data_IF_995766087498
#
_entry.id   IF_995766087498
#
_cell.length_a   1.000
_cell.length_b   1.000
_cell.length_c   1.000
_cell.angle_alpha   90.00
_cell.angle_beta   90.00
_cell.angle_gamma   90.00
#
_symmetry.space_group_name_H-M   'P 1'
#
loop_
_entity.id
_entity.type
_entity.pdbx_description
1 polymer ?
#
# COMPACT_ATOMS: atom_id res chain seq x y z
N UNK A 1 19.83 -0.07 -26.36
CA UNK A 1 19.78 0.06 -24.95
C UNK A 1 20.76 -1.53 -24.66
N UNK A 2 20.97 -1.58 -23.35
CA UNK A 2 22.41 -2.76 -23.43
C UNK A 2 21.65 -3.93 -22.32
N UNK A 3 21.56 -4.96 -23.03
CA UNK A 3 21.29 -6.18 -21.98
C UNK A 3 22.56 -6.07 -21.18
N UNK A 4 22.13 -6.40 -19.83
CA UNK A 4 22.73 -6.61 -18.81
C UNK A 4 22.12 -8.08 -18.63
N UNK A 5 23.90 -9.07 -18.83
CA UNK A 5 24.31 -10.24 -18.54
C UNK A 5 24.60 -10.18 -17.13
N UNK A 6 23.63 -11.68 -15.97
CA UNK A 6 24.43 -12.14 -15.10
C UNK A 6 25.54 -12.87 -15.63
N UNK A 7 26.95 -12.71 -15.19
CA UNK A 7 28.39 -13.11 -15.67
C UNK A 7 28.62 -14.48 -15.08
N UNK A 8 27.62 -14.98 -14.39
CA UNK A 8 27.69 -16.53 -13.83
C UNK A 8 26.67 -17.56 -14.70
N UNK A 9 25.94 -16.50 -15.24
CA UNK A 9 24.55 -18.13 -15.68
C UNK A 9 24.21 -17.61 -17.24
N UNK A 10 24.51 -16.81 -17.82
CA UNK A 10 23.85 -16.88 -19.76
C UNK A 10 22.33 -16.52 -19.61
N UNK A 11 21.86 -16.42 -19.10
CA UNK A 11 20.18 -16.09 -18.69
C UNK A 11 19.92 -14.38 -18.83
N UNK A 12 19.62 -14.39 -19.82
CA UNK A 12 18.88 -13.42 -20.14
C UNK A 12 18.48 -12.53 -18.58
N UNK A 13 18.66 -11.73 -18.08
CA UNK A 13 17.73 -11.17 -17.12
C UNK A 13 16.55 -10.51 -18.06
N UNK A 14 15.90 -10.93 -18.01
CA UNK A 14 14.20 -10.09 -18.78
C UNK A 14 13.98 -9.25 -17.92
N UNK A 15 14.17 -8.00 -17.95
CA UNK A 15 13.36 -7.09 -17.25
C UNK A 15 11.89 -6.61 -17.93
N UNK A 16 11.40 -7.31 -16.55
CA UNK A 16 9.68 -7.47 -16.64
C UNK A 16 8.98 -6.26 -16.31
N UNK A 17 7.72 -5.88 -16.94
CA UNK A 17 7.28 -6.60 -18.02
C UNK A 17 8.58 -6.49 -19.23
N UNK A 18 8.25 -7.48 -20.53
CA UNK A 18 9.01 -7.38 -21.79
C UNK A 18 8.96 -6.41 -22.32
N UNK A 19 10.10 -5.84 -23.14
CA UNK A 19 9.90 -4.84 -23.75
C UNK A 19 8.58 -5.15 -24.96
N UNK A 20 8.67 -6.32 -25.37
CA UNK A 20 7.77 -6.72 -26.18
C UNK A 20 6.05 -6.22 -25.90
N UNK A 21 5.77 -6.04 -24.26
CA UNK A 21 4.73 -6.00 -23.52
C UNK A 21 4.71 -4.09 -24.21
N UNK A 22 5.62 -3.27 -23.75
CA UNK A 22 5.50 -2.02 -23.92
C UNK A 22 5.47 -1.69 -25.63
N UNK A 23 5.70 -2.51 -26.63
CA UNK A 23 5.82 -2.23 -28.12
C UNK A 23 4.28 -2.68 -28.90
N UNK A 24 3.51 -3.44 -27.74
CA UNK A 24 2.21 -2.90 -28.10
C UNK A 24 1.48 -1.96 -28.23
N UNK A 25 0.36 -1.74 -29.88
CA UNK A 25 -0.65 -0.99 -29.59
C UNK A 25 -0.71 -0.82 -28.25
N UNK A 26 -0.84 1.05 -27.98
CA UNK A 26 -1.55 0.79 -26.94
C UNK A 26 -2.81 0.52 -26.63
N UNK A 27 -4.26 0.52 -27.40
CA UNK A 27 -5.26 0.35 -27.38
C UNK A 27 -5.44 -1.43 -26.50
N UNK A 28 -4.56 -1.96 -27.22
CA UNK A 28 -3.88 -3.45 -27.15
C UNK A 28 -3.74 -3.85 -25.88
N UNK A 29 -2.72 -3.44 -25.13
CA UNK A 29 -2.00 -3.08 -23.66
C UNK A 29 -3.19 -2.63 -22.55
N UNK A 30 -3.69 -1.51 -23.03
CA UNK A 30 -4.87 -1.14 -22.47
C UNK A 30 -6.06 -2.13 -22.03
N UNK A 31 -6.99 -2.80 -23.14
CA UNK A 31 -7.38 -3.80 -23.07
C UNK A 31 -6.96 -4.75 -22.26
N UNK A 32 -5.35 -5.24 -22.16
CA UNK A 32 -4.81 -6.29 -21.30
C UNK A 32 -5.25 -6.26 -20.02
N UNK A 33 -4.54 -5.04 -19.69
CA UNK A 33 -4.58 -3.78 -18.05
C UNK A 33 -5.60 -3.85 -17.65
N UNK A 34 -6.65 -3.60 -18.35
CA UNK A 34 -8.34 -3.72 -17.99
C UNK A 34 -8.85 -4.75 -17.77
N UNK A 35 -8.85 -5.98 -18.14
CA UNK A 35 -8.80 -7.19 -17.95
C UNK A 35 -8.57 -7.75 -16.95
N UNK A 36 -6.90 -7.53 -16.76
CA UNK A 36 -6.22 -7.83 -15.56
C UNK A 36 -6.36 -7.27 -13.99
N UNK A 37 -6.71 -5.92 -14.06
CA UNK A 37 -7.33 -5.52 -13.51
C UNK A 37 -9.00 -5.72 -12.92
N UNK A 38 -9.58 -6.03 -13.91
CA UNK A 38 -10.78 -6.81 -13.81
C UNK A 38 -10.70 -8.19 -13.09
N UNK A 39 -9.95 -8.53 -13.29
CA UNK A 39 -9.72 -10.30 -12.28
C UNK A 39 -9.27 -10.16 -11.74
N UNK A 40 -8.43 -9.18 -11.38
CA UNK A 40 -8.07 -9.07 -9.00
C UNK A 40 -8.58 -8.54 -8.96
N UNK A 41 -9.50 -7.39 -9.59
CA UNK A 41 -10.84 -6.93 -8.37
C UNK A 41 -11.88 -7.77 -8.13
N UNK A 42 -11.71 -8.84 -8.82
CA UNK A 42 -13.02 -9.54 -8.71
C UNK A 42 -12.96 -11.18 -7.76
N UNK A 43 -11.48 -11.59 -7.84
CA UNK A 43 -11.55 -12.53 -6.96
C UNK A 43 -10.28 -12.67 -6.30
N UNK A 44 -9.73 -13.18 -5.01
CA UNK A 44 -8.86 -13.03 -4.12
C UNK A 44 -7.26 -13.71 -4.89
N UNK A 45 -5.82 -12.81 -4.80
CA UNK A 45 -4.89 -13.64 -5.95
C UNK A 45 -4.80 -15.20 -6.24
N UNK A 46 -5.15 -15.74 -4.85
CA UNK A 46 -5.06 -17.24 -5.21
C UNK A 46 -5.81 -17.82 -6.77
N UNK A 47 -7.00 -16.90 -6.75
CA UNK A 47 -8.37 -17.66 -7.41
C UNK A 47 -7.82 -17.11 -8.65
N UNK A 48 -7.15 -16.14 -8.79
CA UNK A 48 -7.07 -15.08 -10.20
C UNK A 48 -6.66 -16.43 -11.44
N UNK A 49 -7.26 -16.09 -12.25
CA UNK A 49 -6.70 -16.84 -13.57
C UNK A 49 -6.17 -16.24 -14.86
N UNK A 50 -4.81 -16.67 -15.24
CA UNK A 50 -4.50 -15.55 -16.67
C UNK A 50 -5.62 -16.33 -17.74
N UNK A 51 -5.87 -17.79 -17.86
CA UNK A 51 -6.85 -17.76 -19.03
C UNK A 51 -8.03 -17.20 -19.02
N UNK A 52 -8.88 -16.25 -17.81
CA UNK A 52 -9.82 -15.39 -17.75
C UNK A 52 -9.32 -14.16 -18.16
N UNK A 53 -8.09 -13.29 -17.79
CA UNK A 53 -7.37 -12.38 -18.19
C UNK A 53 -7.26 -12.68 -19.88
N UNK A 54 -6.86 -13.70 -20.24
CA UNK A 54 -6.60 -13.02 -21.65
C UNK A 54 -7.53 -13.78 -22.70
N UNK A 55 -8.92 -14.37 -22.29
CA UNK A 55 -9.82 -14.60 -23.05
C UNK A 55 -10.27 -12.95 -23.03
N UNK A 56 -10.70 -12.25 -21.75
CA UNK A 56 -11.02 -10.89 -21.80
C UNK A 56 -10.29 -10.25 -22.53
N UNK A 57 -9.40 -10.15 -22.42
CA UNK A 57 -8.27 -9.05 -23.60
C UNK A 57 -7.77 -9.90 -24.62
N UNK A 58 -8.82 -10.85 -25.31
CA UNK A 58 -8.93 -11.26 -26.43
C UNK A 58 -7.10 -11.60 -27.29
N UNK A 59 -6.04 -11.94 -26.18
CA UNK A 59 -4.84 -12.33 -26.72
C UNK A 59 -4.60 -13.76 -26.66
N UNK A 60 -4.13 -14.13 -27.70
CA UNK A 60 -3.37 -15.94 -27.09
C UNK A 60 -2.45 -15.98 -26.02
N UNK A 61 -2.60 -17.31 -25.09
CA UNK A 61 -2.15 -17.67 -23.99
C UNK A 61 -0.60 -17.56 -24.06
N UNK A 62 -0.10 -18.00 -25.33
CA UNK A 62 1.59 -17.65 -25.14
C UNK A 62 1.79 -16.41 -25.11
N UNK A 63 1.13 -15.22 -25.49
CA UNK A 63 1.13 -13.89 -25.42
C UNK A 63 1.61 -13.59 -24.00
N UNK A 64 1.11 -13.97 -22.72
CA UNK A 64 1.31 -13.48 -21.56
C UNK A 64 2.27 -13.79 -21.26
N UNK A 65 2.59 -15.25 -21.62
CA UNK A 65 4.38 -15.39 -21.36
C UNK A 65 5.15 -14.85 -21.69
N UNK A 66 4.80 -13.93 -23.29
CA UNK A 66 5.90 -13.30 -23.45
C UNK A 66 5.89 -11.95 -22.99
N UNK A 67 5.41 -11.79 -21.80
CA UNK A 67 4.98 -9.85 -21.82
C UNK A 67 5.33 -10.37 -20.27
N UNK A 68 5.06 -11.32 -19.22
CA UNK A 68 5.14 -11.35 -17.58
C UNK A 68 4.87 -13.48 -17.54
N UNK A 69 6.30 -12.86 -16.78
CA UNK A 69 6.39 -14.96 -15.94
C UNK A 69 5.39 -15.13 -15.45
N UNK A 70 4.63 -14.21 -14.47
CA UNK A 70 3.17 -14.71 -13.62
C UNK A 70 2.24 -14.24 -12.93
N UNK A 71 1.54 -14.70 -12.82
CA UNK A 71 0.95 -13.53 -12.21
C UNK A 71 0.78 -12.99 -11.02
N UNK A 72 2.14 -12.96 -10.41
CA UNK A 72 2.54 -12.00 -9.16
C UNK A 72 3.66 -10.77 -10.05
N UNK A 73 3.93 -11.22 -10.87
CA UNK A 73 4.74 -9.95 -11.48
C UNK A 73 3.64 -9.16 -12.30
N UNK A 74 2.63 -9.67 -12.51
CA UNK A 74 1.45 -8.89 -13.26
C UNK A 74 0.88 -8.30 -12.57
N UNK A 75 0.52 -8.35 -11.12
CA UNK A 75 -0.01 -8.02 -9.80
C UNK A 75 0.83 -6.91 -9.85
N UNK A 76 2.36 -7.05 -9.16
CA UNK A 76 3.07 -5.86 -9.00
C UNK A 76 3.45 -4.83 -10.04
N UNK A 77 3.74 -5.23 -11.37
CA UNK A 77 2.83 -4.13 -12.38
C UNK A 77 2.00 -3.31 -12.09
N UNK A 78 0.69 -3.80 -12.40
CA UNK A 78 -0.36 -3.20 -12.02
C UNK A 78 -0.46 -2.00 -10.62
N UNK A 79 0.28 -2.36 -9.59
CA UNK A 79 0.31 -1.79 -8.34
C UNK A 79 1.37 -0.76 -8.15
N UNK A 80 2.47 -0.62 -9.00
CA UNK A 80 3.68 0.07 -8.77
C UNK A 80 3.47 1.45 -9.02
N UNK A 81 2.15 1.83 -9.98
CA UNK A 81 2.26 3.43 -9.83
C UNK A 81 1.31 3.81 -8.86
N UNK A 82 0.09 3.12 -8.23
CA UNK A 82 0.09 3.41 -7.03
C UNK A 82 0.65 3.15 -6.15
N UNK A 83 1.49 2.30 -6.02
CA UNK A 83 2.81 2.70 -4.74
C UNK A 83 3.22 3.91 -4.80
N UNK A 84 4.10 4.45 -5.87
CA UNK A 84 4.57 5.38 -6.01
C UNK A 84 3.51 6.43 -5.10
N UNK A 85 2.02 6.64 -5.78
CA UNK A 85 1.37 7.50 -5.88
C UNK A 85 0.84 8.19 -4.02
N UNK A 86 0.76 6.22 -3.33
CA UNK A 86 0.89 6.26 -2.41
C UNK A 86 2.23 6.82 -1.16
N UNK A 87 3.21 6.24 -1.49
CA UNK A 87 4.83 6.82 -1.36
C UNK A 87 5.28 8.29 -1.51
N UNK A 88 4.52 8.92 -2.42
CA UNK A 88 4.64 10.45 -2.68
C UNK A 88 3.43 11.52 -1.69
N UNK A 89 1.75 10.46 -1.35
CA UNK A 89 1.43 11.31 -0.50
C UNK A 89 1.80 11.17 0.62
N UNK A 90 2.54 9.88 1.12
CA UNK A 90 2.80 10.01 2.57
C UNK A 90 4.48 10.69 2.89
N UNK A 91 5.15 11.38 1.64
CA UNK A 91 6.32 12.15 1.86
C UNK A 91 5.55 13.60 2.21
N UNK A 92 4.60 13.72 1.15
CA UNK A 92 3.94 14.82 1.37
C UNK A 92 3.14 15.29 2.61
N UNK A 93 2.59 14.22 3.04
CA UNK A 93 1.91 14.70 4.64
C UNK A 93 2.79 14.53 5.74
N UNK A 94 4.10 13.75 5.79
CA UNK A 94 4.82 13.99 6.44
C UNK A 94 5.43 15.31 6.08
N UNK A 95 5.85 15.79 5.86
CA UNK A 95 6.16 17.49 5.72
C UNK A 95 5.35 18.22 5.85
N UNK A 96 3.90 18.29 5.72
CA UNK A 96 2.69 19.19 6.44
C UNK A 96 2.64 18.80 7.54
N UNK A 97 3.12 17.89 8.50
CA UNK A 97 2.16 17.31 9.24
C UNK A 97 3.74 17.34 10.18
N UNK A 98 4.67 18.15 10.18
CA UNK A 98 5.99 18.31 10.46
C UNK A 98 6.69 17.10 10.97
N UNK A 99 6.41 16.11 10.76
CA UNK A 99 6.99 14.84 10.51
C UNK A 99 6.24 13.95 11.72
N UNK A 100 4.79 14.40 12.28
CA UNK A 100 4.10 13.60 12.97
C UNK A 100 3.73 12.35 11.97
N UNK A 101 4.06 10.90 12.08
CA UNK A 101 3.82 10.16 11.23
C UNK A 101 2.29 9.89 12.13
N UNK A 102 1.72 9.74 13.09
CA UNK A 102 -0.01 9.39 12.90
C UNK A 102 -0.76 10.45 12.38
N UNK A 103 -0.38 12.00 12.49
CA UNK A 103 -1.19 12.76 11.71
C UNK A 103 -0.99 12.53 10.55
N UNK A 104 0.23 12.24 9.56
CA UNK A 104 0.16 11.81 8.32
C UNK A 104 -0.30 10.29 8.02
N UNK A 105 -0.59 9.40 8.40
CA UNK A 105 -1.59 8.23 8.81
C UNK A 105 -2.90 9.02 8.21
N UNK A 106 -3.06 9.82 9.59
CA UNK A 106 -4.50 10.68 9.01
C UNK A 106 -5.13 11.18 7.82
N UNK A 107 -4.08 12.44 7.37
CA UNK A 107 -4.12 12.84 6.36
C UNK A 107 -4.44 12.13 4.95
N UNK A 108 -3.41 10.66 5.50
CA UNK A 108 -3.49 9.63 3.90
C UNK A 108 -4.40 9.19 3.60
N UNK A 109 -5.20 9.00 4.61
CA UNK A 109 -6.76 7.42 5.12
C UNK A 109 -7.70 9.07 4.48
N UNK A 110 -7.78 10.27 4.50
CA UNK A 110 -8.78 11.77 4.43
C UNK A 110 -9.10 11.66 2.73
N UNK A 111 -7.37 11.68 2.70
CA UNK A 111 -7.43 11.94 0.94
C UNK A 111 -7.74 10.62 -0.21
N UNK A 112 -7.17 9.57 0.80
CA UNK A 112 -7.41 8.04 -0.52
C UNK A 112 -8.97 8.03 -0.33
N UNK A 113 -9.70 7.87 1.10
CA UNK A 113 -10.89 8.06 1.39
C UNK A 113 -11.65 8.70 0.04
N UNK A 114 -11.58 10.57 0.50
CA UNK A 114 -11.94 11.37 -0.34
C UNK A 114 -11.96 11.14 -2.02
N UNK A 115 -10.47 10.59 -2.46
CA UNK A 115 -10.65 10.00 -4.02
C UNK A 115 -10.89 8.68 -4.37
N UNK A 116 -11.69 8.22 -3.47
CA UNK A 116 -12.50 6.85 -3.61
C UNK A 116 -13.57 7.20 -3.93
N UNK A 117 -14.72 8.31 -3.11
CA UNK A 117 -16.04 8.78 -3.17
C UNK A 117 -16.03 9.52 -4.76
N UNK A 118 -15.06 10.52 -5.36
CA UNK A 118 -14.89 11.37 -6.37
C UNK A 118 -15.51 11.05 -7.13
N UNK A 119 -16.68 11.49 -7.47
CA UNK A 119 -17.27 12.05 -8.78
C UNK A 119 -16.77 11.84 -10.10
N UNK A 120 -15.46 12.65 -9.82
CA UNK A 120 -13.84 12.66 -11.05
C UNK A 120 -12.98 11.16 -10.86
N UNK A 121 -13.64 10.38 -9.94
CA UNK A 121 -12.49 9.08 -9.37
C UNK A 121 -12.37 8.42 -10.12
N UNK A 122 -10.74 8.09 -10.26
CA UNK A 122 -10.05 7.17 -11.06
C UNK A 122 -10.92 5.65 -10.53
N UNK A 123 -11.11 5.07 -12.02
CA UNK A 123 -11.66 3.79 -12.03
C UNK A 123 -10.67 2.82 -11.86
N UNK A 124 -9.27 3.41 -12.18
CA UNK A 124 -8.32 2.18 -11.93
C UNK A 124 -7.85 2.44 -10.49
N UNK A 125 -8.04 3.52 -9.83
CA UNK A 125 -7.41 3.92 -8.32
C UNK A 125 -8.51 3.27 -7.86
N UNK A 126 -9.86 3.10 -7.79
CA UNK A 126 -11.20 2.01 -7.22
C UNK A 126 -10.87 0.99 -7.21
N UNK A 127 -10.33 -0.18 -8.53
CA UNK A 127 -10.16 -1.42 -8.74
C UNK A 127 -8.87 -1.46 -7.98
N UNK A 128 -7.76 -0.62 -8.08
CA UNK A 128 -6.89 -0.80 -6.85
C UNK A 128 -7.10 -1.17 -5.65
N UNK A 129 -7.65 -0.31 -4.95
CA UNK A 129 -8.24 -0.61 -3.81
C UNK A 129 -9.50 -1.78 -3.49
N UNK A 130 -9.82 -2.23 -4.48
CA UNK A 130 -10.82 -3.84 -4.71
C UNK A 130 -9.62 -4.32 -4.62
N UNK A 131 -8.49 -4.65 -5.39
CA UNK A 131 -7.65 -5.37 -5.31
C UNK A 131 -7.12 -5.88 -3.75
N UNK A 132 -6.28 -4.94 -3.34
CA UNK A 132 -6.00 -4.54 -1.79
C UNK A 132 -6.84 -5.51 -0.80
N UNK A 133 -8.41 -4.75 -0.83
CA UNK A 133 -9.15 -5.17 -0.27
C UNK A 133 -9.76 -6.97 -0.25
N UNK A 134 -9.35 -7.60 -1.58
CA UNK A 134 -9.61 -8.93 -2.23
C UNK A 134 -8.74 -9.54 -1.29
N UNK A 135 -7.67 -9.61 -0.89
CA UNK A 135 -5.99 -9.87 -0.63
C UNK A 135 -5.97 -9.90 0.99
N UNK A 136 -7.20 -9.65 1.71
CA UNK A 136 -6.78 -9.30 3.14
C UNK A 136 -5.40 -10.14 3.98
N UNK A 137 -5.34 -11.70 3.63
CA UNK A 137 -4.40 -12.61 3.70
C UNK A 137 -3.01 -12.05 3.45
N UNK A 138 -3.03 -11.02 2.49
CA UNK A 138 -1.25 -10.46 1.80
C UNK A 138 -1.24 -9.40 2.40
N UNK A 139 -1.80 -8.44 3.18
CA UNK A 139 -1.73 -7.12 3.85
C UNK A 139 -0.33 -7.23 4.66
N UNK A 140 -0.50 -8.22 5.68
CA UNK A 140 0.70 -8.18 6.62
C UNK A 140 2.05 -8.13 5.68
N UNK A 141 2.35 -9.45 4.74
CA UNK A 141 3.31 -9.43 3.75
C UNK A 141 3.58 -8.01 2.99
N UNK A 142 2.33 -7.75 2.76
CA UNK A 142 2.48 -6.27 1.63
C UNK A 142 3.09 -5.36 2.83
N UNK A 143 2.62 -5.10 3.61
CA UNK A 143 3.54 -4.44 4.93
C UNK A 143 4.72 -4.51 5.90
N UNK A 144 5.28 -5.34 5.53
CA UNK A 144 6.03 -6.25 5.98
C UNK A 144 7.65 -5.80 5.06
N UNK A 145 7.13 -6.03 3.50
CA UNK A 145 7.57 -5.71 1.97
C UNK A 145 8.35 -4.08 2.09
N UNK A 146 7.10 -3.58 2.69
CA UNK A 146 7.17 -2.10 2.98
C UNK A 146 8.19 -1.43 3.83
N UNK A 147 8.98 -2.61 4.54
CA UNK A 147 9.97 -2.25 5.62
C UNK A 147 11.68 -2.67 5.65
N UNK A 148 11.61 -3.61 4.85
CA UNK A 148 13.10 -4.25 4.22
C UNK A 148 13.83 -2.89 3.56
N UNK A 149 14.80 -3.83 3.57
CA UNK A 149 15.68 -2.53 3.16
C UNK A 149 15.89 -2.17 1.54
N UNK A 150 15.89 -0.86 1.20
CA UNK A 150 15.64 -0.35 -0.24
C UNK A 150 14.13 -0.11 -0.52
N UNK A 151 13.59 -0.05 0.54
CA UNK A 151 11.92 0.15 0.39
C UNK A 151 11.80 1.47 0.76
N UNK A 152 10.40 2.35 0.27
CA UNK A 152 10.28 3.65 0.13
C UNK A 152 9.96 3.78 2.24
N UNK A 153 10.27 3.06 2.84
CA UNK A 153 9.77 3.32 4.18
C UNK A 153 11.48 4.14 4.42
N UNK A 154 12.73 3.61 3.89
CA UNK A 154 13.48 4.13 4.13
C UNK A 154 13.92 5.13 3.96
N UNK A 155 13.19 5.73 2.96
CA UNK A 155 13.06 7.42 2.93
C UNK A 155 12.02 8.31 3.04
N UNK A 156 11.14 7.51 3.77
CA UNK A 156 10.31 8.03 5.16
C UNK A 156 11.16 8.62 6.20
N UNK A 157 11.74 7.56 7.00
CA UNK A 157 12.60 7.28 8.02
C UNK A 157 13.16 8.98 8.76
N UNK A 158 13.66 9.78 7.63
CA UNK A 158 14.62 11.35 7.61
C UNK A 158 13.68 12.07 8.23
N UNK A 159 11.91 11.93 7.60
CA UNK A 159 10.74 12.89 7.32
C UNK A 159 10.15 12.77 9.03
N UNK A 160 10.37 12.53 9.42
CA UNK A 160 9.79 11.19 10.96
C UNK A 160 10.23 12.42 11.59
N UNK A 161 9.66 13.31 12.43
CA UNK A 161 9.51 13.65 14.01
C UNK A 161 9.42 12.47 14.89
N UNK A 162 10.49 12.09 15.67
CA UNK A 162 10.71 11.19 16.76
C UNK A 162 10.80 11.57 18.52
N UNK A 163 10.78 12.95 17.99
CA UNK A 163 10.40 13.38 19.55
C UNK A 163 9.13 13.34 20.27
N UNK A 164 7.94 13.33 18.77
CA UNK A 164 6.39 13.01 19.28
C UNK A 164 6.43 11.30 19.67
N UNK A 165 7.63 10.58 19.86
CA UNK A 165 7.44 9.32 20.25
C UNK A 165 7.75 9.06 21.32
N UNK A 166 7.09 8.26 22.85
CA UNK A 166 7.66 7.70 23.72
C UNK A 166 9.27 6.92 22.95
N UNK A 167 10.27 7.03 23.11
CA UNK A 167 11.43 5.84 23.34
C UNK A 167 11.22 5.31 22.17
N UNK A 168 11.72 5.79 20.85
CA UNK A 168 12.02 5.54 20.02
C UNK A 168 13.02 5.18 19.12
N UNK A 169 13.17 3.93 19.16
CA UNK A 169 14.25 2.82 18.20
C UNK A 169 13.93 3.20 16.74
N UNK A 170 15.04 2.77 15.97
CA UNK A 170 14.60 2.41 14.53
C UNK A 170 13.90 1.22 13.97
N UNK A 171 13.56 0.04 15.29
CA UNK A 171 13.09 -0.86 15.26
C UNK A 171 11.95 -0.76 15.65
N UNK A 172 11.05 -0.19 16.10
CA UNK A 172 10.24 1.13 17.25
C UNK A 172 9.12 1.28 15.82
N UNK A 173 9.99 2.36 15.22
CA UNK A 173 9.49 3.02 13.84
C UNK A 173 8.83 2.24 12.98
N UNK A 174 9.92 0.94 12.65
CA UNK A 174 9.00 0.07 11.35
C UNK A 174 8.17 -0.78 12.33
N UNK A 175 7.81 -1.50 13.76
CA UNK A 175 6.71 -1.74 14.45
C UNK A 175 5.19 -0.56 14.30
N UNK A 176 5.38 0.53 14.27
CA UNK A 176 4.55 1.59 14.45
C UNK A 176 4.34 1.74 13.73
N UNK A 177 4.87 2.03 12.28
CA UNK A 177 4.54 2.04 10.92
C UNK A 177 3.51 0.48 10.31
N UNK A 178 3.84 -0.51 11.00
CA UNK A 178 2.77 -1.28 10.41
C UNK A 178 1.58 -1.56 11.18
N UNK A 179 2.15 -1.19 12.64
CA UNK A 179 0.94 -1.18 13.28
C UNK A 179 -0.38 0.13 12.61
N UNK A 180 0.57 1.37 12.17
CA UNK A 180 -0.23 2.77 12.18
C UNK A 180 -1.08 1.66 10.31
N UNK A 181 -0.25 1.18 9.74
CA UNK A 181 -0.29 0.79 8.14
C UNK A 181 -1.75 -0.33 8.54
N UNK A 182 -1.96 -0.83 9.54
CA UNK A 182 -2.59 -2.00 10.01
C UNK A 182 -4.13 -1.54 10.34
N UNK A 183 -3.84 -0.73 10.86
CA UNK A 183 -4.94 0.34 11.17
C UNK A 183 -5.54 0.82 10.22
N UNK A 184 -5.08 1.67 9.59
CA UNK A 184 -5.55 2.40 8.35
C UNK A 184 -5.86 2.16 7.21
N UNK A 185 -5.49 0.40 6.80
CA UNK A 185 -6.27 0.04 5.79
C UNK A 185 -7.39 -1.23 6.51
N UNK A 186 -7.28 -1.64 7.52
CA UNK A 186 -8.98 -1.43 8.19
C UNK A 186 -9.44 -0.75 8.02
N UNK A 187 -9.42 0.36 8.12
CA UNK A 187 -10.64 1.77 8.20
C UNK A 187 -10.76 1.65 6.81
N UNK A 188 -9.75 1.93 6.15
CA UNK A 188 -10.29 2.17 4.38
C UNK A 188 -11.35 1.23 4.00
N UNK A 189 -10.90 -0.46 4.21
CA UNK A 189 -11.69 -1.70 3.98
C UNK A 189 -12.90 -1.15 4.62
N UNK A 190 -13.14 -0.93 5.71
CA UNK A 190 -14.29 -0.50 6.34
C UNK A 190 -15.42 0.24 5.20
N UNK A 191 -14.80 1.86 4.97
CA UNK A 191 -15.03 2.71 4.16
C UNK A 191 -15.96 2.28 2.76
N UNK A 192 -14.80 1.08 2.02
CA UNK A 192 -15.85 0.53 0.48
C UNK A 192 -16.12 -0.79 0.82
N UNK A 193 -16.32 -1.19 2.42
CA UNK A 193 -17.61 -2.51 3.09
C UNK A 193 -18.98 -1.69 3.13
N UNK A 194 -18.69 -0.43 3.64
CA UNK A 194 -20.17 0.20 4.23
C UNK A 194 -20.36 1.62 3.55
N UNK A 195 -19.41 1.86 2.56
CA UNK A 195 -19.88 3.25 1.76
C UNK A 195 -20.03 4.22 2.51
N UNK A 196 -19.66 4.59 3.93
CA UNK A 196 -19.87 5.68 5.00
C UNK A 196 -18.41 6.00 5.18
N UNK A 197 -18.11 6.92 4.20
CA UNK A 197 -16.98 7.81 4.52
C UNK A 197 -16.70 8.05 6.49
N UNK A 198 -17.35 9.14 6.57
CA UNK A 198 -18.01 9.84 7.57
C UNK A 198 -17.43 8.69 9.11
N UNK A 199 -18.62 7.78 9.18
CA UNK A 199 -18.62 6.82 10.12
C UNK A 199 -17.32 6.06 10.42
N UNK A 200 -16.69 5.83 9.05
CA UNK A 200 -15.18 4.98 9.08
C UNK A 200 -14.05 6.09 9.91
N UNK A 201 -14.18 7.21 9.24
CA UNK A 201 -13.07 8.41 10.34
C UNK A 201 -13.05 8.63 11.10
N UNK A 202 -14.69 8.78 11.86
CA UNK A 202 -14.90 8.84 13.22
C UNK A 202 -14.24 7.44 13.97
N UNK A 203 -14.73 6.25 13.46
CA UNK A 203 -13.93 5.05 14.20
C UNK A 203 -12.15 4.95 14.31
N UNK A 204 -12.05 5.80 12.66
CA UNK A 204 -10.30 5.40 12.82
C UNK A 204 -9.64 6.51 13.38
N UNK A 205 -9.99 7.85 14.07
CA UNK A 205 -9.84 8.97 14.64
C UNK A 205 -9.76 8.19 16.31
N UNK A 206 -10.67 7.54 16.44
CA UNK A 206 -11.09 6.94 18.14
C UNK A 206 -9.23 5.19 18.01
N UNK A 207 -9.01 5.33 17.18
CA UNK A 207 -7.93 3.80 17.05
C UNK A 207 -6.86 5.00 17.14
N UNK A 208 -6.35 5.71 16.69
CA UNK A 208 -5.67 6.78 16.51
C UNK A 208 -5.53 7.47 18.11
N UNK A 209 -6.18 7.68 18.67
CA UNK A 209 -6.62 8.52 19.98
C UNK A 209 -5.70 7.31 20.77
N UNK A 210 -6.65 5.72 20.96
CA UNK A 210 -5.88 4.86 22.00
C UNK A 210 -4.62 4.53 21.58
N UNK A 211 -4.19 4.46 20.47
CA UNK A 211 -2.94 4.07 19.62
C UNK A 211 -1.71 5.44 21.21
N UNK A 212 -2.56 6.97 20.44
CA UNK A 212 -1.66 7.55 20.97
C UNK A 212 -1.13 7.82 22.19
N UNK A 213 -2.45 7.49 22.93
CA UNK A 213 -2.57 7.79 24.57
C UNK A 213 -1.86 6.64 25.60
N UNK A 214 -2.20 5.16 24.21
CA UNK A 214 -1.82 4.08 25.51
C UNK A 214 -3.37 3.16 25.64
N UNK A 215 -2.82 1.95 26.01
CA UNK A 215 -4.55 1.23 26.69
C UNK A 215 -4.00 0.94 28.04
N UNK A 216 -3.04 1.24 28.60
CA UNK A 216 -2.76 1.37 30.39
C UNK A 216 -3.21 2.14 31.10
N UNK A 217 -4.08 2.14 32.17
CA UNK A 217 -3.99 3.47 33.31
C UNK A 217 -2.76 3.10 33.83
N UNK A 218 -1.85 3.99 34.43
CA UNK A 218 -0.97 3.82 34.75
C UNK A 218 -1.19 3.61 36.47
N UNK A 219 -0.40 2.41 36.36
CA UNK A 219 -0.95 1.43 38.09
C UNK A 219 -0.15 2.56 38.77
N UNK A 220 -0.45 3.71 40.06
CA UNK A 220 0.01 4.38 40.95
C UNK A 220 0.86 5.41 40.58
N UNK A 221 -0.06 6.71 41.00
CA UNK A 221 0.91 7.85 41.13
C UNK A 221 0.18 8.03 42.33
N UNK A 222 1.00 6.86 43.67
CA UNK A 222 1.38 7.53 45.09
C UNK A 222 2.46 7.41 45.34
N UNK A 223 3.21 8.49 45.53
CA UNK A 223 4.26 8.77 47.23
C UNK A 223 3.81 10.05 47.23
N UNK A 224 3.38 10.86 48.23
CA UNK A 224 3.62 11.77 48.99
C UNK A 224 5.47 11.73 49.10
N UNK A 225 5.81 12.61 49.38
CA UNK A 225 6.77 13.03 50.21
C UNK A 225 6.54 14.80 50.18
N UNK A 226 5.49 15.48 50.63
CA UNK A 226 5.72 15.67 52.58
C UNK A 226 7.05 16.30 52.71
N UNK A 227 7.61 17.58 52.49
CA UNK A 227 7.87 18.21 53.57
C UNK A 227 6.96 19.70 53.66
N UNK A 228 6.67 19.88 54.84
CA UNK A 228 6.09 21.06 55.65
C UNK A 228 7.77 20.85 56.40
N UNK A 229 8.08 22.00 56.41
CA UNK A 229 9.65 22.60 57.19
C UNK A 229 9.55 24.24 56.79
#
# INVERSE_FOLDING_TARGET
MPIIYDSLSYKVVTCLPTTTFFNLPEEKREKFLRAARAEFARVPYADVSINRIIRAAEIPRGSFYMYFKDKSELLSFLLRDHRRRIEDLMKTALKEKRGNLMEAFLFCFDQIGQDYFSPRGDEEFRALIAIFRNNTDLHSKIFESSIEPGTPLEELVPLIDRSVFKFCSDADLKDIFIILAGVTSSALCNVTKTLNFSAARVHYLNLLNILGRGMYTPAYSTEKESNHG
#
